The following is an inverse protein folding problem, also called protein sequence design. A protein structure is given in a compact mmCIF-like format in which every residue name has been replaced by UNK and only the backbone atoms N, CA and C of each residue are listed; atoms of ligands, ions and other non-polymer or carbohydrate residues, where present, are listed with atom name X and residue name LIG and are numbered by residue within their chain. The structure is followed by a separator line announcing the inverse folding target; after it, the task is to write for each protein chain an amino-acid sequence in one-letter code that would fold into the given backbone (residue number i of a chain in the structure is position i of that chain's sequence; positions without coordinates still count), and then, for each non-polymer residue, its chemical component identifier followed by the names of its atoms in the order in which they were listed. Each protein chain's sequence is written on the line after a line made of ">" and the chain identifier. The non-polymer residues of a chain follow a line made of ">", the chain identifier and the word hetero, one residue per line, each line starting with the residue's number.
data_IF_301563184090
#
_entry.id   IF_301563184090
#
_cell.length_a   1.000
_cell.length_b   1.000
_cell.length_c   1.000
_cell.angle_alpha   90.00
_cell.angle_beta   90.00
_cell.angle_gamma   90.00
#
_symmetry.space_group_name_H-M   'P 1'
#
loop_
_entity.id
_entity.type
_entity.pdbx_description
1 polymer ?
#
# COMPACT_ATOMS: atom_id res chain seq x y z
N UNK A 1 -4.57 -9.21 5.44
CA UNK A 1 -3.45 -8.15 4.15
C UNK A 1 -3.97 -9.45 3.12
N UNK A 2 -2.63 -10.76 2.93
CA UNK A 2 -2.94 -11.53 1.75
C UNK A 2 -3.67 -12.10 1.53
N UNK A 3 -4.69 -12.89 2.46
CA UNK A 3 -5.77 -13.19 2.12
C UNK A 3 -7.18 -12.27 1.57
N UNK A 4 -6.80 -11.36 2.00
CA UNK A 4 -8.13 -10.00 1.16
C UNK A 4 -7.77 -9.74 0.34
N UNK A 5 -5.65 -9.35 -0.30
CA UNK A 5 -6.15 -9.19 -1.85
C UNK A 5 -5.96 -9.88 -2.14
N UNK A 6 -5.85 -11.45 -2.30
CA UNK A 6 -6.41 -12.53 -3.56
C UNK A 6 -7.93 -12.57 -3.45
N UNK A 7 -8.67 -11.81 -2.79
CA UNK A 7 -9.91 -12.02 -2.93
C UNK A 7 -10.56 -11.38 -4.28
N UNK A 8 -10.25 -9.85 -3.80
CA UNK A 8 -10.33 -8.68 -4.84
C UNK A 8 -9.59 -8.83 -5.90
N UNK A 9 -10.44 -8.96 -7.09
CA UNK A 9 -9.96 -8.76 -8.15
C UNK A 9 -9.17 -7.08 -8.59
N UNK A 10 -7.82 -7.54 -9.44
CA UNK A 10 -7.10 -6.41 -9.01
C UNK A 10 -6.57 -5.42 -8.06
N UNK A 11 -6.37 -6.00 -7.15
CA UNK A 11 -6.14 -5.20 -5.90
C UNK A 11 -4.55 -5.94 -5.69
N UNK A 12 -3.82 -5.38 -4.81
CA UNK A 12 -2.57 -5.30 -4.53
C UNK A 12 -2.24 -5.07 -3.12
N UNK A 13 -1.16 -5.97 -2.55
CA UNK A 13 -0.97 -5.84 -0.96
C UNK A 13 0.34 -5.29 -0.99
N UNK A 14 0.82 -4.00 -0.32
CA UNK A 14 2.21 -3.43 -0.20
C UNK A 14 2.47 -3.34 1.07
N UNK A 15 3.24 -3.85 1.88
CA UNK A 15 3.67 -3.79 2.84
C UNK A 15 5.41 -3.18 3.26
N UNK A 16 4.58 -2.18 4.64
CA UNK A 16 6.06 -1.29 4.57
C UNK A 16 6.84 -2.58 5.77
N UNK A 17 7.90 -2.19 6.03
CA UNK A 17 8.96 -2.78 7.12
C UNK A 17 8.57 -2.25 7.90
N UNK A 18 8.47 -2.75 9.54
CA UNK A 18 8.68 -2.04 10.95
C UNK A 18 7.37 -0.87 10.69
N UNK A 19 6.57 -1.03 9.61
CA UNK A 19 4.50 -0.55 10.13
C UNK A 19 3.98 -1.55 11.09
N UNK A 20 3.29 -0.52 12.29
CA UNK A 20 2.42 -0.77 13.22
C UNK A 20 0.96 -1.14 12.66
N UNK A 21 0.53 -0.49 13.69
CA UNK A 21 -0.65 -0.16 13.56
C UNK A 21 -0.59 1.90 13.44
N UNK A 22 0.38 2.24 13.36
CA UNK A 22 0.28 4.07 13.00
C UNK A 22 0.76 4.08 11.95
N UNK A 23 0.76 5.22 11.37
CA UNK A 23 1.39 5.58 10.00
C UNK A 23 2.81 6.71 10.27
N UNK A 24 4.02 6.15 10.38
CA UNK A 24 4.59 6.71 10.55
C UNK A 24 5.27 7.90 9.73
N UNK A 25 5.65 9.03 9.96
CA UNK A 25 6.08 10.47 9.14
C UNK A 25 7.10 9.87 8.10
N UNK A 26 8.39 9.04 7.96
CA UNK A 26 8.97 8.67 7.31
C UNK A 26 8.71 7.42 6.12
N UNK A 27 8.03 7.39 6.27
CA UNK A 27 7.23 6.18 5.40
C UNK A 27 6.13 7.40 4.50
N UNK A 28 5.75 8.42 5.20
CA UNK A 28 4.98 8.76 3.43
C UNK A 28 5.03 9.25 2.68
N UNK A 29 6.07 9.82 2.03
CA UNK A 29 6.74 9.75 0.63
C UNK A 29 6.51 8.62 -0.10
N UNK A 30 6.97 7.34 0.40
CA UNK A 30 6.87 5.93 0.01
C UNK A 30 5.36 5.98 -0.39
N UNK A 31 4.42 6.06 0.26
CA UNK A 31 2.95 5.69 0.33
C UNK A 31 2.00 6.68 -0.24
N UNK A 32 2.63 7.96 -0.47
CA UNK A 32 2.34 9.03 -1.69
C UNK A 32 2.59 8.52 -2.92
N UNK A 33 3.80 7.87 -3.10
CA UNK A 33 4.17 7.25 -4.19
C UNK A 33 3.65 6.06 -4.57
N UNK A 34 3.38 4.86 -4.29
CA UNK A 34 2.33 3.70 -3.99
C UNK A 34 0.94 4.33 -4.58
N UNK A 35 0.35 5.18 -3.95
CA UNK A 35 -0.94 5.99 -4.19
C UNK A 35 -0.77 6.63 -6.02
N UNK A 36 -0.09 7.67 -6.19
CA UNK A 36 0.09 7.82 -6.77
C UNK A 36 0.28 6.90 -8.33
N UNK A 37 0.76 5.83 -8.31
CA UNK A 37 0.93 4.72 -9.15
C UNK A 37 0.00 4.07 -9.28
N UNK A 38 -0.45 3.65 -8.41
CA UNK A 38 -2.23 2.97 -8.08
C UNK A 38 -3.06 4.14 -9.05
N UNK A 39 -2.89 5.06 -8.89
CA UNK A 39 -4.28 5.79 -9.54
C UNK A 39 -3.46 6.24 -10.70
N UNK A 40 -2.24 5.91 -11.19
CA UNK A 40 -1.74 6.54 -12.61
C UNK A 40 -1.81 4.86 -13.44
N UNK A 41 -2.22 3.69 -12.56
CA UNK A 41 -2.09 2.37 -13.45
C UNK A 41 -3.41 1.73 -14.58
N UNK A 42 -4.34 2.73 -14.86
CA UNK A 42 -5.39 2.82 -15.75
C UNK A 42 -5.30 2.97 -16.99
#
# INVERSE_FOLDING_TARGET
>A
GRVVARAIKDARLVLYAGMGHELPEPLWDDIIGELKNNFSAR
#
